data_IF_470510169409
#
_entry.id   IF_470510169409
#
_cell.length_a   1.000
_cell.length_b   1.000
_cell.length_c   1.000
_cell.angle_alpha   90.00
_cell.angle_beta   90.00
_cell.angle_gamma   90.00
#
_symmetry.space_group_name_H-M   'P 1'
#
loop_
_entity.id
_entity.type
_entity.pdbx_description
1 polymer ?
#
# COMPACT_ATOMS: atom_id res chain seq x y z
N UNK A 1 -18.94 -24.43 -12.17
CA UNK A 1 -18.68 -24.40 -10.32
C UNK A 1 -17.30 -24.51 -10.38
N UNK A 2 -16.84 -23.47 -10.46
CA UNK A 2 -15.42 -23.10 -9.92
C UNK A 2 -14.93 -23.43 -8.49
N UNK A 3 -14.12 -24.18 -8.21
CA UNK A 3 -14.20 -24.69 -6.20
C UNK A 3 -12.90 -23.46 -6.30
N UNK A 4 -13.33 -22.61 -5.28
CA UNK A 4 -12.43 -21.58 -4.64
C UNK A 4 -11.30 -22.47 -3.90
N UNK A 5 -10.06 -22.40 -3.85
CA UNK A 5 -9.03 -22.91 -3.12
C UNK A 5 -8.88 -22.61 -1.91
N UNK A 6 -9.02 -23.03 -0.45
CA UNK A 6 -9.16 -22.62 0.79
C UNK A 6 -7.32 -23.13 0.92
N UNK A 7 -7.04 -22.25 1.54
CA UNK A 7 -5.12 -22.27 2.65
C UNK A 7 -6.01 -22.58 3.99
N UNK A 8 -5.89 -23.32 4.51
CA UNK A 8 -5.82 -23.82 6.03
C UNK A 8 -4.28 -24.07 6.06
N UNK A 9 -4.21 -23.11 7.50
CA UNK A 9 -2.98 -23.13 7.77
C UNK A 9 -2.16 -24.52 8.42
N UNK A 10 -1.27 -24.73 7.91
CA UNK A 10 -0.41 -26.25 8.41
C UNK A 10 0.85 -25.76 9.31
N UNK A 11 0.90 -25.37 10.16
CA UNK A 11 1.97 -25.61 11.27
C UNK A 11 1.84 -25.69 12.47
N UNK A 12 2.03 -27.27 12.30
CA UNK A 12 2.07 -28.30 14.17
C UNK A 12 3.98 -27.73 14.17
N UNK A 13 3.49 -27.50 15.69
CA UNK A 13 4.55 -27.91 16.67
C UNK A 13 5.77 -28.70 16.37
N UNK A 14 6.73 -27.54 16.71
CA UNK A 14 8.03 -28.65 17.58
C UNK A 14 8.34 -27.48 18.86
N UNK A 15 7.96 -28.70 20.19
CA UNK A 15 8.53 -28.04 21.15
C UNK A 15 9.67 -28.78 21.95
N UNK A 16 10.48 -27.98 22.04
CA UNK A 16 11.94 -28.57 23.29
C UNK A 16 12.00 -28.07 24.42
N UNK A 17 11.66 -28.92 25.42
CA UNK A 17 11.66 -28.37 27.01
C UNK A 17 13.09 -27.91 27.06
N UNK A 18 13.34 -27.26 28.00
CA UNK A 18 14.53 -27.11 28.90
C UNK A 18 14.32 -26.23 30.00
N UNK A 19 13.39 -26.74 31.19
CA UNK A 19 14.02 -25.91 32.57
C UNK A 19 14.76 -25.65 33.24
N UNK A 20 15.15 -24.51 33.79
CA UNK A 20 15.45 -24.15 35.38
C UNK A 20 14.88 -23.22 35.89
N UNK A 21 14.55 -23.25 36.86
CA UNK A 21 14.27 -22.19 38.12
C UNK A 21 14.76 -21.34 38.29
N UNK A 22 14.22 -20.35 39.09
CA UNK A 22 14.26 -19.36 40.08
C UNK A 22 13.68 -18.30 40.15
N UNK A 23 13.34 -17.67 41.06
CA UNK A 23 12.56 -16.35 42.18
C UNK A 23 13.92 -15.53 41.64
N UNK A 24 13.20 -14.12 41.53
CA UNK A 24 12.60 -12.95 42.24
C UNK A 24 11.25 -12.57 41.73
N UNK A 25 10.79 -12.21 43.06
CA UNK A 25 9.82 -11.41 42.87
C UNK A 25 9.95 -9.68 43.28
N UNK A 26 9.51 -8.98 41.84
CA UNK A 26 9.23 -7.22 41.73
C UNK A 26 8.26 -6.83 41.01
N UNK A 27 7.13 -6.50 41.90
CA UNK A 27 6.14 -5.74 41.73
C UNK A 27 6.08 -4.31 40.76
N UNK A 28 7.18 -4.60 39.71
CA UNK A 28 7.02 -3.12 39.24
C UNK A 28 5.64 -3.40 38.56
N UNK A 29 4.63 -2.21 38.62
CA UNK A 29 3.07 -1.72 37.87
C UNK A 29 4.13 -0.54 36.99
N UNK A 30 4.81 -1.48 35.82
CA UNK A 30 4.60 -0.53 34.76
C UNK A 30 3.39 -0.42 34.44
N UNK A 31 2.43 0.53 34.70
CA UNK A 31 1.74 1.47 33.88
C UNK A 31 1.80 2.14 33.09
N UNK A 32 1.37 1.09 31.62
CA UNK A 32 1.58 0.77 30.57
C UNK A 32 1.04 2.47 29.76
N UNK A 33 1.80 3.68 30.12
CA UNK A 33 1.41 4.94 29.78
C UNK A 33 0.37 4.39 27.79
N UNK A 34 -1.00 4.76 27.95
CA UNK A 34 -1.83 4.81 26.77
C UNK A 34 -0.61 5.56 25.50
N UNK A 35 -0.39 4.39 24.74
CA UNK A 35 0.38 5.00 23.40
C UNK A 35 -0.19 6.44 22.83
N UNK A 36 0.27 7.49 23.13
CA UNK A 36 -0.42 8.68 22.34
C UNK A 36 -0.78 7.73 20.88
N UNK A 37 -2.11 7.98 20.64
CA UNK A 37 -2.68 7.70 19.12
C UNK A 37 -2.23 8.32 18.44
N UNK A 38 -1.21 7.51 17.15
CA UNK A 38 -0.74 8.11 16.44
C UNK A 38 -1.79 8.38 15.17
N UNK A 39 -1.89 10.21 15.05
CA UNK A 39 -3.36 10.65 13.91
C UNK A 39 -3.63 9.98 13.15
N UNK A 40 -2.66 9.43 12.01
CA UNK A 40 -2.75 8.93 10.93
C UNK A 40 -3.25 6.96 11.15
N UNK A 41 -3.56 6.59 12.24
CA UNK A 41 -4.45 5.51 12.23
C UNK A 41 -5.36 5.22 12.92
N UNK A 42 -6.32 4.97 12.58
CA UNK A 42 -8.08 4.90 12.18
C UNK A 42 -8.54 3.92 13.01
N UNK A 43 -8.66 3.06 13.95
CA UNK A 43 -9.60 2.26 14.16
C UNK A 43 -10.92 2.40 13.10
N UNK A 44 -11.37 0.92 12.39
CA UNK A 44 -12.61 0.95 11.57
C UNK A 44 -13.24 -0.29 12.33
N UNK A 45 -12.86 -0.96 13.14
CA UNK A 45 -13.59 -2.03 13.57
C UNK A 45 -12.92 -2.70 15.05
N UNK A 46 -13.27 -3.22 15.69
CA UNK A 46 -12.49 -4.49 16.51
C UNK A 46 -11.13 -5.25 15.62
N UNK A 47 -9.98 -4.98 15.84
CA UNK A 47 -8.92 -5.59 15.47
C UNK A 47 -8.65 -4.95 13.92
N UNK A 48 -9.33 -3.96 13.54
CA UNK A 48 -9.37 -3.50 12.08
C UNK A 48 -8.65 -2.40 11.99
N UNK A 49 -7.98 -1.70 11.58
CA UNK A 49 -6.85 -0.17 11.52
C UNK A 49 -6.98 -0.39 9.69
N UNK A 50 -6.77 1.69 9.70
CA UNK A 50 -6.12 2.20 8.07
C UNK A 50 -5.29 2.73 8.82
N UNK A 51 -4.19 3.09 8.46
CA UNK A 51 -3.24 4.07 8.02
C UNK A 51 -3.36 4.92 7.20
N UNK A 52 -3.98 6.30 7.47
CA UNK A 52 -4.44 6.79 6.32
C UNK A 52 -3.19 8.35 6.72
N UNK A 53 -2.78 8.43 5.36
CA UNK A 53 -1.09 9.15 5.34
C UNK A 53 -1.37 10.35 4.19
N UNK A 54 -0.12 11.61 4.78
CA UNK A 54 -0.32 12.33 3.48
C UNK A 54 0.30 11.55 2.70
N UNK A 55 -0.03 12.35 1.09
CA UNK A 55 0.57 12.55 -0.07
C UNK A 55 2.01 12.50 0.00
N UNK A 56 2.39 13.66 0.49
CA UNK A 56 3.83 14.41 0.82
C UNK A 56 4.70 13.60 1.85
N UNK A 57 4.45 12.92 2.43
CA UNK A 57 5.29 11.84 3.57
C UNK A 57 5.80 10.96 2.51
N UNK A 58 6.80 9.94 3.62
CA UNK A 58 7.29 8.56 3.14
C UNK A 58 6.45 7.32 2.79
N UNK A 59 5.50 7.58 3.50
CA UNK A 59 4.56 6.62 3.04
C UNK A 59 3.93 6.23 1.40
N UNK A 60 3.01 7.96 1.15
CA UNK A 60 2.19 7.95 -0.09
C UNK A 60 1.29 7.48 0.08
N UNK A 61 1.04 5.78 -0.08
CA UNK A 61 -0.27 5.30 0.18
C UNK A 61 -0.53 4.34 1.30
N UNK A 62 -2.12 4.39 1.04
CA UNK A 62 -2.29 3.77 2.45
C UNK A 62 -1.92 2.81 2.82
N UNK A 63 -2.07 2.02 4.16
CA UNK A 63 -2.52 0.39 4.51
C UNK A 63 -3.61 0.25 5.32
N UNK A 64 -3.63 -1.06 5.44
CA UNK A 64 -4.17 -1.71 5.99
C UNK A 64 -3.82 -2.55 6.80
N UNK A 65 -4.51 -2.98 8.31
CA UNK A 65 -3.99 -3.94 9.39
C UNK A 65 -4.85 -4.60 9.87
N UNK A 66 -5.10 -6.21 10.05
CA UNK A 66 -6.30 -6.86 10.29
C UNK A 66 -5.97 -7.77 11.26
N UNK A 67 -5.90 -7.70 12.16
CA UNK A 67 -5.63 -8.71 13.46
C UNK A 67 -6.82 -9.97 13.17
N UNK A 68 -5.98 -10.69 12.84
CA UNK A 68 -6.79 -11.68 13.09
C UNK A 68 -6.75 -12.85 14.04
N UNK A 69 -6.81 -14.32 14.75
CA UNK A 69 -7.20 -15.07 15.79
C UNK A 69 -5.77 -15.17 16.28
N UNK A 70 -4.71 -15.16 15.37
CA UNK A 70 -3.43 -15.93 15.63
C UNK A 70 -2.51 -15.16 15.23
N UNK A 71 -2.56 -14.40 14.30
CA UNK A 71 -1.86 -13.49 13.46
C UNK A 71 -1.79 -11.98 12.81
N UNK A 72 -1.52 -11.50 12.54
CA UNK A 72 -1.88 -10.09 11.65
C UNK A 72 -1.90 -10.16 10.30
N UNK A 73 -2.40 -9.81 9.86
CA UNK A 73 -2.70 -9.18 8.11
C UNK A 73 -2.52 -7.75 7.98
N UNK A 74 -1.81 -7.60 7.12
CA UNK A 74 -1.37 -6.12 6.20
C UNK A 74 -1.48 -6.11 4.85
N UNK A 75 -2.35 -4.94 4.60
CA UNK A 75 -2.53 -4.72 3.38
C UNK A 75 -1.65 -3.41 2.94
N UNK A 76 -0.92 -4.00 1.67
CA UNK A 76 -0.06 -2.71 1.44
C UNK A 76 0.76 -1.98 2.35
N UNK A 77 2.07 -1.69 2.15
CA UNK A 77 3.27 -1.71 2.77
C UNK A 77 4.24 -0.15 2.87
N UNK A 78 3.44 0.80 2.26
CA UNK A 78 4.03 2.12 2.01
C UNK A 78 5.44 1.90 0.90
N UNK A 79 5.56 3.21 0.40
CA UNK A 79 6.73 3.56 -0.48
C UNK A 79 7.89 3.77 -0.27
N UNK A 80 8.51 3.49 1.67
CA UNK A 80 9.86 3.71 1.84
C UNK A 80 9.88 2.67 2.77
N UNK A 81 11.13 1.94 3.13
CA UNK A 81 11.43 0.90 4.17
C UNK A 81 10.83 1.50 5.33
N UNK A 82 11.53 2.75 5.68
CA UNK A 82 11.24 3.41 6.77
C UNK A 82 9.74 3.67 7.39
N UNK A 83 9.15 4.02 6.19
CA UNK A 83 7.62 4.03 6.59
C UNK A 83 7.01 2.21 7.28
N UNK A 84 7.43 1.63 6.76
CA UNK A 84 6.92 -0.33 6.60
C UNK A 84 7.48 -0.84 8.09
N UNK A 85 8.58 0.65 8.33
CA UNK A 85 9.06 -0.10 9.55
C UNK A 85 8.17 0.55 11.19
N UNK A 86 7.53 2.10 10.91
CA UNK A 86 6.53 2.72 10.99
C UNK A 86 5.49 1.74 11.42
N UNK A 87 5.16 1.50 10.36
CA UNK A 87 3.78 0.13 10.33
C UNK A 87 3.95 -0.79 11.12
N UNK A 88 5.38 -1.32 10.97
CA UNK A 88 5.11 -2.85 11.64
C UNK A 88 5.18 -2.30 13.82
N UNK A 89 6.38 -0.94 13.72
CA UNK A 89 6.03 -0.66 14.86
C UNK A 89 4.60 -0.12 15.38
N UNK A 90 3.85 0.21 14.92
CA UNK A 90 2.43 0.42 15.31
C UNK A 90 1.77 -0.54 15.41
N UNK A 91 2.22 -1.96 14.61
CA UNK A 91 1.22 -3.24 14.61
C UNK A 91 1.60 -3.81 15.86
N UNK A 92 3.21 -3.75 16.50
CA UNK A 92 3.37 -4.17 17.49
C UNK A 92 2.90 -3.47 18.27
N UNK A 93 2.04 -2.12 18.81
CA UNK A 93 1.94 -1.40 19.72
C UNK A 93 0.04 -1.72 20.06
N UNK A 94 -0.26 -2.40 18.97
CA UNK A 94 -1.82 -2.91 18.84
C UNK A 94 -1.31 -4.54 19.19
N UNK A 95 -0.92 -5.43 19.15
CA UNK A 95 -0.79 -6.61 19.36
C UNK A 95 0.19 -7.12 19.18
N UNK A 96 0.70 -8.43 20.53
CA UNK A 96 2.07 -9.13 20.04
C UNK A 96 1.99 -10.14 19.26
N UNK A 97 0.96 -10.16 17.94
CA UNK A 97 0.72 -11.66 17.21
C UNK A 97 1.58 -11.48 16.05
N UNK A 98 2.18 -12.26 15.70
CA UNK A 98 3.13 -12.13 14.38
C UNK A 98 2.36 -11.75 13.07
N UNK A 99 2.97 -10.34 12.47
CA UNK A 99 2.45 -10.31 11.21
C UNK A 99 2.97 -11.66 10.39
N UNK A 100 1.93 -12.57 9.72
CA UNK A 100 2.08 -13.63 8.93
C UNK A 100 1.83 -13.42 7.35
N UNK A 101 0.79 -12.53 7.10
CA UNK A 101 0.02 -12.25 5.69
C UNK A 101 0.60 -10.63 5.18
N UNK A 102 1.09 -10.76 4.31
CA UNK A 102 1.21 -8.97 3.62
C UNK A 102 0.71 -9.22 1.77
N UNK A 103 -0.46 -8.16 2.15
CA UNK A 103 -1.33 -8.06 0.84
C UNK A 103 -0.71 -7.18 0.20
N UNK A 104 -0.35 -7.34 -1.17
CA UNK A 104 -0.33 -5.66 -2.12
C UNK A 104 -1.46 -6.20 -2.96
N UNK A 105 -2.16 -5.20 -2.77
CA UNK A 105 -3.16 -4.27 -3.71
C UNK A 105 -2.79 -4.77 -5.11
N UNK A 106 -1.69 -3.59 -5.70
CA UNK A 106 -0.89 -3.86 -6.84
C UNK A 106 0.20 -3.95 -7.01
N UNK A 107 0.82 -3.26 -7.49
CA UNK A 107 2.38 -3.73 -7.69
C UNK A 107 3.17 -2.09 -7.76
N UNK A 108 2.42 -0.95 -7.88
CA UNK A 108 2.94 0.50 -6.97
C UNK A 108 4.02 0.55 -6.69
N UNK A 109 4.81 0.86 -6.48
CA UNK A 109 6.01 1.69 -5.33
C UNK A 109 5.51 1.18 -3.68
N UNK A 110 4.68 3.09 -3.67
CA UNK A 110 4.18 3.23 -2.87
C UNK A 110 3.01 2.35 -1.90
N UNK A 111 2.83 0.63 -2.54
CA UNK A 111 2.13 0.00 -1.93
C UNK A 111 3.11 -1.17 -2.07
N UNK A 112 4.26 -1.52 -1.96
CA UNK A 112 5.21 -2.43 -2.16
C UNK A 112 6.53 -2.56 -1.53
N UNK A 113 6.79 -1.07 -1.56
CA UNK A 113 8.49 -0.56 -1.38
C UNK A 113 8.77 -1.57 0.06
N UNK A 114 7.42 -1.41 1.30
CA UNK A 114 7.84 -1.66 2.50
C UNK A 114 7.51 -3.33 3.10
N UNK A 115 7.39 -3.86 1.84
CA UNK A 115 7.60 -5.16 1.89
C UNK A 115 9.06 -6.12 2.13
N UNK A 116 9.98 -5.79 2.38
CA UNK A 116 10.65 -6.09 2.70
C UNK A 116 11.27 -5.80 4.17
N UNK A 117 10.26 -5.36 5.08
CA UNK A 117 10.64 -4.96 6.23
C UNK A 117 9.70 -6.21 7.24
N UNK A 118 8.82 -6.64 6.44
CA UNK A 118 7.64 -8.23 6.98
C UNK A 118 8.52 -9.34 6.68
N UNK A 119 9.58 -9.77 7.23
CA UNK A 119 10.67 -10.68 6.33
C UNK A 119 10.16 -12.06 6.74
N UNK A 120 9.12 -12.36 7.37
CA UNK A 120 8.14 -13.84 7.81
C UNK A 120 6.86 -14.00 7.45
N UNK A 121 6.62 -12.95 6.79
CA UNK A 121 5.16 -12.84 6.46
C UNK A 121 5.22 -13.62 5.19
N UNK A 122 3.99 -14.11 4.61
CA UNK A 122 3.82 -14.66 3.40
C UNK A 122 3.31 -13.46 2.69
N UNK A 123 3.93 -12.90 1.31
CA UNK A 123 3.45 -11.80 0.19
C UNK A 123 2.63 -12.45 -0.60
N UNK A 124 1.63 -11.97 -0.45
CA UNK A 124 0.50 -12.75 -1.45
C UNK A 124 0.09 -11.30 -2.78
N UNK A 125 -0.28 -11.31 -3.46
CA UNK A 125 -0.35 -10.52 -4.45
C UNK A 125 -1.47 -11.19 -5.89
N UNK A 126 -1.76 -10.33 -6.92
CA UNK A 126 -2.08 -11.09 -8.20
C UNK A 126 -0.79 -11.10 -8.94
N UNK A 127 -1.20 -12.29 -9.72
CA UNK A 127 0.14 -12.77 -10.51
C UNK A 127 0.53 -11.39 -11.48
N UNK A 128 -0.20 -10.76 -11.93
CA UNK A 128 -0.42 -9.42 -12.49
C UNK A 128 0.86 -8.19 -11.45
N UNK A 129 0.49 -8.35 -10.50
CA UNK A 129 1.21 -7.53 -9.32
C UNK A 129 2.49 -8.03 -9.37
N UNK A 130 2.50 -9.06 -9.48
CA UNK A 130 4.44 -9.80 -8.78
C UNK A 130 4.93 -9.32 -10.63
N UNK A 131 4.44 -9.85 -11.39
CA UNK A 131 5.00 -9.19 -12.81
C UNK A 131 5.57 -7.77 -13.07
N UNK A 132 4.31 -7.13 -12.97
CA UNK A 132 4.61 -5.63 -12.69
C UNK A 132 5.94 -4.89 -11.86
N UNK A 133 5.75 -5.46 -10.58
CA UNK A 133 7.28 -5.44 -9.32
C UNK A 133 8.39 -5.69 -9.97
N UNK A 134 8.19 -6.78 -10.63
CA UNK A 134 9.58 -6.97 -11.29
C UNK A 134 9.58 -6.82 -12.74
N UNK A 135 9.30 -6.73 -13.42
CA UNK A 135 9.19 -5.91 -14.61
C UNK A 135 8.99 -4.51 -14.97
N UNK A 136 8.17 -4.08 -14.39
CA UNK A 136 8.20 -2.59 -14.25
C UNK A 136 8.52 -1.52 -13.39
N UNK A 137 8.44 -2.03 -12.05
CA UNK A 137 8.63 -1.24 -10.91
C UNK A 137 10.55 -1.46 -11.05
N UNK A 138 10.86 -2.56 -10.35
CA UNK A 138 12.40 -2.59 -10.49
C UNK A 138 13.18 -2.43 -11.14
N UNK A 139 13.28 -2.17 -13.03
CA UNK A 139 13.47 -1.61 -13.67
C UNK A 139 13.58 -0.31 -13.90
N UNK A 140 12.49 0.47 -13.50
CA UNK A 140 11.94 2.00 -13.32
C UNK A 140 13.06 2.59 -11.93
N UNK A 141 12.87 1.88 -11.17
CA UNK A 141 13.62 2.03 -9.70
C UNK A 141 15.35 2.38 -9.62
N UNK A 142 15.50 1.32 -11.08
CA UNK A 142 16.96 1.34 -11.59
C UNK A 142 17.68 2.66 -12.36
N UNK A 143 16.64 2.72 -13.67
CA UNK A 143 16.59 4.08 -13.94
C UNK A 143 16.54 5.52 -13.85
N UNK A 144 15.45 5.67 -12.59
CA UNK A 144 15.35 6.85 -11.60
C UNK A 144 16.18 7.23 -10.68
N UNK A 145 17.03 6.16 -9.80
CA UNK A 145 18.64 6.33 -9.54
C UNK A 145 19.75 6.82 -10.25
N UNK A 146 19.83 5.50 -11.39
CA UNK A 146 20.65 6.65 -12.26
C UNK A 146 20.41 8.17 -12.21
N UNK A 147 19.19 8.62 -13.32
CA UNK A 147 18.97 9.90 -13.19
C UNK A 147 19.62 10.67 -12.13
N UNK A 148 18.92 10.19 -11.16
CA UNK A 148 19.20 11.26 -9.41
C UNK A 148 20.26 11.43 -9.34
N UNK A 149 21.37 10.46 -9.69
CA UNK A 149 22.87 10.37 -9.34
C UNK A 149 23.51 11.21 -10.13
N UNK A 150 23.09 11.22 -12.10
CA UNK A 150 23.67 12.25 -12.92
C UNK A 150 23.31 13.70 -12.47
N UNK A 151 22.06 13.87 -12.00
CA UNK A 151 21.07 15.34 -11.58
C UNK A 151 22.16 15.57 -10.50
N UNK A 152 22.36 14.99 -9.25
CA UNK A 152 23.16 15.64 -8.38
C UNK A 152 24.54 15.53 -8.67
N UNK A 153 25.23 14.95 -9.34
CA UNK A 153 27.02 15.10 -9.90
C UNK A 153 26.99 16.68 -10.62
N UNK A 154 25.76 16.38 -11.25
CA UNK A 154 25.63 18.52 -11.75
C UNK A 154 25.81 19.22 -11.12
N UNK A 155 24.45 19.00 -10.41
CA UNK A 155 24.33 19.71 -9.04
C UNK A 155 25.53 20.61 -8.20
N UNK A 156 26.29 19.35 -7.95
CA UNK A 156 27.16 19.27 -6.73
C UNK A 156 28.96 20.29 -7.69
N UNK A 157 29.03 19.98 -9.14
CA UNK A 157 29.54 20.67 -10.34
C UNK A 157 29.96 22.18 -10.26
N UNK A 158 28.14 22.08 -10.19
CA UNK A 158 27.94 23.87 -10.47
C UNK A 158 28.03 24.53 -8.90
N UNK A 159 27.41 23.73 -7.93
CA UNK A 159 27.93 24.40 -6.62
C UNK A 159 29.55 24.45 -6.24
N UNK A 160 30.31 23.84 -6.46
CA UNK A 160 31.68 24.26 -6.25
C UNK A 160 32.33 25.35 -7.07
N UNK A 161 32.08 25.69 -7.95
CA UNK A 161 31.98 27.02 -9.38
C UNK A 161 31.12 28.17 -8.65
N UNK A 162 30.29 28.34 -7.70
CA UNK A 162 29.14 29.32 -7.86
C UNK A 162 29.72 29.77 -6.68
N UNK A 163 29.41 31.24 -6.26
CA UNK A 163 30.22 32.41 -5.14
C UNK A 163 28.64 32.90 -4.52
N UNK A 164 28.15 32.79 -5.61
CA UNK A 164 26.76 33.66 -4.71
C UNK A 164 25.96 32.87 -3.68
N UNK A 165 25.59 33.39 -2.56
CA UNK A 165 25.20 32.84 -1.78
C UNK A 165 23.91 32.52 -1.70
N UNK A 166 23.42 33.36 -2.48
CA UNK A 166 21.93 32.98 -3.02
C UNK A 166 21.54 31.85 -3.37
N UNK A 167 22.16 31.74 -4.56
CA UNK A 167 22.22 30.15 -5.31
C UNK A 167 23.00 29.15 -4.91
N UNK A 168 24.08 29.70 -3.72
CA UNK A 168 24.32 28.08 -3.36
C UNK A 168 22.92 27.75 -2.52
N UNK A 169 22.30 28.29 -1.98
CA UNK A 169 21.25 28.00 -1.21
C UNK A 169 20.49 27.34 -1.90
N UNK A 170 19.73 27.67 -2.89
CA UNK A 170 18.57 27.22 -4.57
C UNK A 170 19.55 25.58 -4.42
N UNK A 171 21.48 25.76 -4.94
CA UNK A 171 21.74 24.23 -4.91
C UNK A 171 21.60 23.30 -3.87
N UNK A 172 21.75 23.69 -2.85
CA UNK A 172 21.83 22.77 -1.75
C UNK A 172 20.27 22.39 -1.52
N UNK A 173 19.11 23.51 -1.54
CA UNK A 173 17.48 22.76 -1.34
C UNK A 173 17.41 22.03 -2.47
N UNK A 174 17.90 21.58 -3.59
CA UNK A 174 17.48 20.49 -4.72
C UNK A 174 18.63 19.23 -4.06
N UNK A 175 20.09 19.81 -3.72
CA UNK A 175 21.15 18.61 -3.67
C UNK A 175 20.16 17.77 -2.86
N UNK A 176 19.78 17.95 -1.56
CA UNK A 176 19.54 17.64 -0.29
C UNK A 176 18.36 16.40 -0.88
N UNK A 177 17.17 16.65 -1.31
CA UNK A 177 16.45 15.72 -1.69
C UNK A 177 16.62 14.42 -2.06
N UNK A 178 17.70 14.81 -3.27
CA UNK A 178 18.04 13.75 -4.28
C UNK A 178 19.36 12.90 -3.62
N UNK A 179 20.05 13.22 -2.23
CA UNK A 179 20.69 12.87 -1.73
C UNK A 179 19.90 11.78 -0.18
N UNK A 180 18.85 12.42 -0.22
CA UNK A 180 17.73 11.65 0.94
C UNK A 180 16.99 10.71 0.08
N UNK A 181 16.88 10.91 -1.26
CA UNK A 181 16.05 9.94 -2.31
C UNK A 181 17.43 8.44 -2.43
N UNK A 182 18.02 9.03 -3.28
CA UNK A 182 19.52 7.84 -3.12
C UNK A 182 19.93 7.12 -2.00
N UNK A 183 19.70 8.06 -0.58
CA UNK A 183 20.15 7.29 0.19
C UNK A 183 19.32 5.75 0.70
N UNK A 184 17.75 7.00 0.76
CA UNK A 184 16.80 5.49 0.85
C UNK A 184 16.60 4.62 -0.11
N UNK A 185 16.55 4.84 -1.27
CA UNK A 185 16.12 4.11 -2.21
C UNK A 185 17.49 2.98 -2.14
N UNK A 186 18.96 3.22 -1.95
CA UNK A 186 19.92 2.18 -1.96
C UNK A 186 19.84 1.10 -1.09
N UNK A 187 19.16 1.00 0.36
CA UNK A 187 18.63 0.75 1.06
C UNK A 187 17.53 -0.47 0.70
N UNK A 188 16.88 -0.18 -0.07
CA UNK A 188 15.78 -1.01 -0.83
C UNK A 188 15.96 -1.74 -1.33
N UNK A 189 14.87 -3.14 -0.92
CA UNK A 189 14.95 -4.29 -1.44
C UNK A 189 13.67 -4.75 -1.66
N UNK A 190 13.26 -4.85 -3.27
CA UNK A 190 12.12 -5.45 -3.65
C UNK A 190 11.82 -6.54 -3.32
N UNK A 191 10.64 -6.75 -2.92
CA UNK A 191 9.97 -8.28 -2.43
C UNK A 191 9.09 -8.49 -3.25
N UNK A 192 8.64 -8.79 -4.56
CA UNK A 192 7.22 -9.47 -4.79
C UNK A 192 6.63 -10.74 -4.49
N UNK A 193 5.51 -10.87 -4.31
CA UNK A 193 4.39 -11.79 -4.12
C UNK A 193 4.79 -13.19 -3.90
N UNK A 194 4.92 -13.92 -3.23
CA UNK A 194 5.38 -15.38 -3.75
C UNK A 194 4.28 -16.28 -3.80
N UNK A 195 3.08 -15.87 -3.12
CA UNK A 195 1.71 -16.71 -3.60
C UNK A 195 0.71 -15.56 -4.64
N UNK A 196 0.55 -16.09 -5.58
CA UNK A 196 -0.19 -15.81 -6.32
C UNK A 196 -1.96 -15.63 -6.50
N UNK A 197 -2.89 -15.04 -6.54
CA UNK A 197 -4.26 -15.21 -7.38
C UNK A 197 -4.57 -14.30 -8.70
N UNK A 198 -5.74 -15.34 -9.34
CA UNK A 198 -5.91 -14.82 -10.54
C UNK A 198 -7.31 -14.50 -10.49
N UNK A 199 -7.89 -14.88 -9.52
CA UNK A 199 -9.34 -14.89 -9.15
C UNK A 199 -9.40 -14.54 -7.68
N UNK A 200 -9.97 -15.55 -6.66
CA UNK A 200 -10.53 -15.12 -5.08
C UNK A 200 -9.36 -16.16 -4.52
N UNK A 201 -9.09 -15.53 -3.33
CA UNK A 201 -8.75 -15.93 -2.32
C UNK A 201 -9.22 -15.62 -1.03
N UNK A 202 -9.58 -16.97 0.01
CA UNK A 202 -9.94 -16.38 1.19
C UNK A 202 -8.88 -17.20 2.22
N UNK A 203 -8.51 -16.15 3.08
CA UNK A 203 -7.64 -16.49 4.14
C UNK A 203 -8.44 -16.98 5.52
N UNK A 204 -8.15 -17.80 6.10
CA UNK A 204 -9.17 -17.57 7.33
C UNK A 204 -8.05 -18.40 8.60
N UNK A 205 -8.31 -17.63 9.58
CA UNK A 205 -7.39 -17.72 10.42
C UNK A 205 -8.40 -17.48 11.89
N UNK A 206 -8.74 -19.06 12.71
CA UNK A 206 -9.25 -18.88 13.47
C UNK A 206 -10.68 -18.81 13.02
N UNK A 207 -11.54 -17.70 13.91
CA UNK A 207 -12.64 -17.60 13.40
C UNK A 207 -12.78 -16.02 12.01
N UNK A 208 -11.63 -15.96 12.00
CA UNK A 208 -11.49 -14.66 11.22
C UNK A 208 -11.53 -15.35 10.20
N UNK A 209 -12.04 -14.42 9.09
CA UNK A 209 -12.21 -14.67 7.36
C UNK A 209 -12.10 -13.17 6.42
N UNK A 210 -10.93 -13.57 5.70
CA UNK A 210 -10.70 -12.22 4.75
C UNK A 210 -10.57 -12.81 3.33
N UNK A 211 -11.04 -12.14 2.49
CA UNK A 211 -11.36 -12.83 1.08
C UNK A 211 -10.71 -11.67 0.34
N UNK A 212 -9.86 -12.47 -0.69
CA UNK A 212 -9.27 -11.20 -1.50
C UNK A 212 -9.48 -11.14 -3.26
N UNK A 213 -10.19 -10.40 -3.51
CA UNK A 213 -10.95 -10.85 -4.67
C UNK A 213 -10.20 -9.61 -6.03
N UNK A 214 -10.29 -10.20 -6.73
CA UNK A 214 -9.63 -9.75 -8.19
C UNK A 214 -11.13 -9.38 -8.59
N UNK A 215 -11.48 -8.07 -9.26
CA UNK A 215 -12.69 -7.76 -9.76
C UNK A 215 -12.55 -6.95 -11.06
N UNK A 216 -11.59 -7.04 -11.59
CA UNK A 216 -10.76 -6.50 -13.12
C UNK A 216 -9.81 -5.65 -12.77
N UNK A 217 -9.19 -5.80 -14.36
CA UNK A 217 -8.48 -4.53 -14.04
C UNK A 217 -9.45 -2.74 -13.90
N UNK A 218 -8.13 -2.10 -13.54
CA UNK A 218 -8.35 -1.31 -13.10
C UNK A 218 -7.67 0.44 -12.94
N UNK A 219 -6.99 0.60 -12.10
CA UNK A 219 -5.56 1.67 -12.02
C UNK A 219 -4.32 0.61 -12.49
N UNK A 220 -4.40 -0.53 -12.34
CA UNK A 220 -3.65 -1.23 -13.37
C UNK A 220 -4.20 -2.95 -13.33
N UNK A 221 -3.18 -3.46 -14.11
CA UNK A 221 -4.15 -4.60 -14.62
C UNK A 221 -4.22 -5.83 -13.49
N UNK A 222 -3.91 -5.57 -12.15
CA UNK A 222 -3.64 -6.93 -11.18
C UNK A 222 -4.00 -6.46 -9.88
N UNK A 223 -5.22 -5.43 -9.68
CA UNK A 223 -5.69 -4.53 -8.98
C UNK A 223 -6.49 -5.94 -7.98
N UNK A 224 -6.24 -6.35 -6.62
CA UNK A 224 -6.56 -6.99 -6.16
C UNK A 224 -7.45 -6.10 -4.75
N UNK A 225 -8.25 -6.04 -3.86
CA UNK A 225 -9.67 -5.50 -3.27
C UNK A 225 -9.36 -7.52 -1.78
N UNK A 226 -9.31 -6.35 -0.45
CA UNK A 226 -9.35 -6.77 1.12
C UNK A 226 -10.99 -6.51 0.94
N UNK A 227 -11.70 -7.65 1.39
CA UNK A 227 -13.25 -7.58 2.00
C UNK A 227 -13.04 -8.22 3.16
N UNK A 228 -13.89 -8.08 4.11
CA UNK A 228 -14.12 -8.32 5.48
C UNK A 228 -15.36 -8.18 5.82
N UNK A 229 -16.58 -9.53 5.61
CA UNK A 229 -17.46 -9.37 4.87
C UNK A 229 -18.67 -9.20 6.63
N UNK A 230 -17.74 -9.56 7.42
CA UNK A 230 -18.75 -9.49 9.01
C UNK A 230 -18.71 -7.90 8.99
N UNK A 231 -17.40 -7.42 8.86
CA UNK A 231 -17.00 -6.20 9.34
C UNK A 231 -17.87 -4.99 8.39
N UNK A 232 -17.84 -5.31 7.18
CA UNK A 232 -18.65 -4.77 6.51
C UNK A 232 -17.63 -3.63 5.86
N UNK A 233 -16.62 -4.01 5.17
CA UNK A 233 -14.78 -3.36 5.06
C UNK A 233 -14.48 -3.65 4.09
N UNK A 234 -14.10 -3.15 3.13
CA UNK A 234 -13.12 -3.40 1.86
C UNK A 234 -12.19 -2.04 1.69
N UNK A 235 -11.02 -3.19 1.84
CA UNK A 235 -9.93 -2.08 1.18
C UNK A 235 -9.65 -2.38 -0.22
N UNK A 236 -9.78 -1.28 -0.87
CA UNK A 236 -9.71 -1.18 -1.91
C UNK A 236 -8.43 -0.83 -2.80
N UNK A 237 -7.48 -0.33 -2.51
CA UNK A 237 -6.23 0.25 -3.08
C UNK A 237 -6.55 1.44 -4.58
N UNK A 238 -5.41 1.16 -5.02
CA UNK A 238 -5.58 2.32 -5.77
C UNK A 238 -6.77 2.03 -6.98
N UNK A 239 -7.68 1.50 -6.56
CA UNK A 239 -9.39 1.21 -7.61
C UNK A 239 -9.97 2.29 -6.81
N UNK A 240 -9.67 2.89 -5.86
CA UNK A 240 -10.50 4.18 -5.04
C UNK A 240 -9.60 5.54 -4.62
N UNK A 241 -10.00 6.60 -5.19
CA UNK A 241 -9.11 7.99 -4.91
C UNK A 241 -9.85 8.42 -4.15
N UNK A 242 -9.83 8.81 -2.98
CA UNK A 242 -11.06 9.61 -2.09
C UNK A 242 -10.23 10.90 -2.30
N UNK A 243 -10.74 12.12 -2.81
CA UNK A 243 -10.59 13.40 -2.76
C UNK A 243 -8.73 13.45 -3.63
N UNK A 244 -8.85 12.73 -3.92
CA UNK A 244 -7.59 13.06 -5.10
C UNK A 244 -7.61 12.35 -6.61
N UNK A 245 -6.77 13.67 -7.19
CA UNK A 245 -6.77 13.10 -8.35
C UNK A 245 -5.90 11.68 -8.86
N UNK A 246 -6.54 10.36 -9.05
CA UNK A 246 -5.97 9.38 -9.56
C UNK A 246 -4.68 9.46 -10.50
N UNK A 247 -3.69 8.84 -10.47
CA UNK A 247 -2.70 8.51 -11.61
C UNK A 247 -3.40 7.44 -12.50
N UNK A 248 -3.13 7.99 -13.70
CA UNK A 248 -4.10 6.87 -14.81
C UNK A 248 -3.04 6.43 -15.65
N UNK A 249 -1.53 6.27 -15.73
CA UNK A 249 -0.22 6.20 -16.45
C UNK A 249 -0.70 4.72 -16.43
N UNK A 250 -0.84 3.53 -16.15
CA UNK A 250 -0.90 2.18 -16.24
C UNK A 250 -2.50 1.56 -16.19
N UNK A 251 -3.72 2.85 -16.07
CA UNK A 251 -4.85 2.36 -15.84
C UNK A 251 -5.65 1.53 -17.29
N UNK A 252 -6.39 1.00 -17.28
CA UNK A 252 -7.35 0.84 -17.86
C UNK A 252 -8.46 1.49 -17.63
N UNK A 253 -8.79 2.62 -18.25
CA UNK A 253 -10.07 3.22 -17.77
C UNK A 253 -11.82 3.09 -18.07
N UNK A 254 -11.32 2.31 -19.26
CA UNK A 254 -12.28 1.79 -19.80
C UNK A 254 -13.28 0.19 -19.04
N UNK A 255 -11.88 0.00 -18.37
CA UNK A 255 -12.17 -1.80 -17.43
C UNK A 255 -12.45 -0.99 -16.07
N UNK A 256 -11.57 0.07 -15.78
CA UNK A 256 -12.16 0.75 -14.19
C UNK A 256 -13.05 1.04 -14.28
N UNK A 257 -13.83 1.82 -14.78
CA UNK A 257 -15.52 1.77 -14.91
C UNK A 257 -16.16 0.86 -14.59
N UNK A 258 -16.06 -0.37 -15.46
CA UNK A 258 -16.28 -1.58 -14.83
C UNK A 258 -16.22 -2.37 -13.64
N UNK A 259 -14.90 -2.10 -12.97
CA UNK A 259 -14.35 -3.15 -11.96
C UNK A 259 -15.25 -1.92 -10.59
N UNK A 260 -15.22 -0.18 -10.78
CA UNK A 260 -16.03 0.35 -10.15
C UNK A 260 -16.83 -0.07 -9.85
N UNK A 261 -18.33 -0.48 -10.71
CA UNK A 261 -18.94 -1.19 -10.90
C UNK A 261 -19.41 -2.31 -9.39
N UNK A 262 -18.39 -3.45 -9.92
CA UNK A 262 -18.39 -4.77 -8.80
C UNK A 262 -17.78 -4.31 -7.73
N UNK A 263 -17.09 -3.09 -7.35
CA UNK A 263 -16.62 -2.38 -5.83
C UNK A 263 -18.11 -1.97 -5.23
N UNK A 264 -18.93 -1.26 -6.13
CA UNK A 264 -20.07 -0.73 -5.76
C UNK A 264 -20.83 -2.37 -5.15
N UNK A 265 -20.98 -3.08 -6.00
CA UNK A 265 -21.89 -4.51 -5.31
C UNK A 265 -21.17 -5.35 -4.27
N UNK A 266 -19.83 -4.75 -3.34
CA UNK A 266 -19.93 -5.28 -2.78
C UNK A 266 -20.53 -5.12 -1.29
N UNK A 267 -21.01 -6.29 -0.65
CA UNK A 267 -21.80 -5.84 1.04
C UNK A 267 -20.34 -4.83 2.06
N UNK A 268 -20.26 -4.07 1.82
CA UNK A 268 -19.58 -2.93 2.47
C UNK A 268 -19.92 -1.85 2.79
N UNK A 269 -19.63 -0.91 4.15
CA UNK A 269 -19.83 -0.01 4.41
C UNK A 269 -19.24 1.36 4.56
N UNK A 270 -17.76 0.76 4.70
CA UNK A 270 -16.87 1.67 4.60
C UNK A 270 -15.38 0.84 3.47
N UNK A 271 -14.76 2.06 2.35
CA UNK A 271 -13.88 2.03 2.12
C UNK A 271 -12.82 2.22 2.00
N UNK A 272 -11.69 1.78 2.13
CA UNK A 272 -10.59 2.57 2.12
C UNK A 272 -9.90 2.14 0.79
N UNK A 273 -9.39 3.73 0.88
CA UNK A 273 -8.78 3.75 -0.70
C UNK A 273 -7.55 3.52 -0.58
N UNK A 274 -6.06 4.02 -1.85
CA UNK A 274 -4.79 3.93 -1.67
C UNK A 274 -4.78 5.02 -1.20
N UNK A 275 -5.65 5.83 -1.53
CA UNK A 275 -4.89 7.65 -1.44
C UNK A 275 -6.17 8.16 -0.71
N UNK A 276 -6.23 9.63 0.23
CA UNK A 276 -6.92 10.23 0.81
C UNK A 276 -7.99 9.46 1.78
N UNK A 277 -9.16 10.11 2.53
CA UNK A 277 -9.58 9.58 3.64
C UNK A 277 -10.27 8.42 3.02
N UNK A 278 -10.74 7.92 4.47
CA UNK A 278 -11.91 6.43 3.95
C UNK A 278 -13.01 7.27 3.63
N UNK A 279 -14.00 6.48 2.77
CA UNK A 279 -14.92 6.74 1.80
C UNK A 279 -15.96 5.94 2.35
N UNK A 280 -17.03 6.18 2.22
CA UNK A 280 -18.55 5.11 1.78
C UNK A 280 -19.01 4.69 0.54
N UNK A 281 -19.92 4.59 0.02
CA UNK A 281 -20.45 3.47 -1.25
C UNK A 281 -20.76 4.88 -2.06
N UNK A 282 -20.88 5.78 -1.24
CA UNK A 282 -21.14 6.98 -2.21
C UNK A 282 -20.62 8.04 -2.80
N UNK A 283 -19.28 7.81 -1.57
CA UNK A 283 -17.51 8.27 -2.37
C UNK A 283 -17.22 7.54 -3.35
N UNK A 284 -17.35 6.58 -3.64
CA UNK A 284 -17.00 5.84 -4.97
C UNK A 284 -17.81 5.68 -5.61
N UNK A 285 -18.92 5.98 -5.76
CA UNK A 285 -19.81 6.05 -6.84
C UNK A 285 -19.70 8.17 -7.47
N UNK A 286 -19.41 8.92 -6.68
CA UNK A 286 -18.84 10.18 -7.03
C UNK A 286 -17.46 10.23 -7.66
N UNK A 287 -16.43 8.87 -7.43
CA UNK A 287 -15.38 8.89 -8.03
C UNK A 287 -15.39 7.89 -9.05
N UNK A 288 -16.35 7.20 -9.55
CA UNK A 288 -16.78 6.61 -11.23
C UNK A 288 -17.47 7.84 -11.72
N UNK A 289 -18.19 8.30 -11.18
CA UNK A 289 -19.00 9.86 -12.04
C UNK A 289 -17.54 10.77 -12.66
N UNK A 290 -16.73 10.70 -11.81
CA UNK A 290 -15.46 11.68 -12.32
C UNK A 290 -15.00 10.85 -13.80
N UNK A 291 -14.59 9.49 -13.30
CA UNK A 291 -14.52 9.39 -15.11
C UNK A 291 -15.50 8.96 -16.23
N UNK A 292 -16.86 9.34 -15.72
CA UNK A 292 -17.80 9.35 -17.01
C UNK A 292 -17.86 10.69 -17.37
N UNK A 293 -17.48 11.54 -16.32
CA UNK A 293 -17.10 13.25 -16.52
C UNK A 293 -16.24 13.25 -17.67
N UNK A 294 -14.86 12.86 -17.29
CA UNK A 294 -13.89 13.21 -18.24
C UNK A 294 -14.25 11.97 -19.57
N UNK A 295 -14.49 10.81 -19.25
CA UNK A 295 -15.00 10.27 -20.81
C UNK A 295 -16.02 11.38 -21.91
N UNK A 296 -16.66 11.87 -21.27
CA UNK A 296 -17.85 13.20 -21.91
C UNK A 296 -16.77 13.86 -22.45
N UNK A 297 -15.80 14.65 -21.42
CA UNK A 297 -15.05 15.66 -22.33
C UNK A 297 -13.80 15.42 -23.28
N UNK A 298 -13.35 14.46 -23.17
CA UNK A 298 -12.63 13.73 -24.22
C UNK A 298 -12.98 13.39 -25.35
N UNK A 299 -14.38 12.87 -25.28
CA UNK A 299 -15.30 12.22 -26.46
C UNK A 299 -15.80 13.65 -27.32
N UNK A 300 -15.85 14.56 -26.32
CA UNK A 300 -16.98 16.02 -27.15
C UNK A 300 -15.32 17.23 -27.62
N UNK A 301 -14.30 16.85 -27.24
CA UNK A 301 -13.19 17.00 -27.78
C UNK A 301 -12.39 16.39 -28.97
N UNK A 302 -12.68 15.03 -29.30
CA UNK A 302 -13.00 14.52 -30.32
C UNK A 302 -13.70 14.74 -31.41
N UNK A 303 -15.01 14.83 -31.22
CA UNK A 303 -16.18 15.38 -32.06
C UNK A 303 -15.89 16.58 -32.65
N UNK A 304 -14.97 17.67 -31.59
CA UNK A 304 -14.98 18.98 -32.27
C UNK A 304 -13.52 18.93 -33.18
N UNK A 305 -12.78 17.72 -33.11
CA UNK A 305 -11.39 17.70 -33.89
C UNK A 305 -10.52 18.61 -33.73
N UNK A 306 -10.63 18.62 -32.06
CA UNK A 306 -9.28 19.25 -31.31
C UNK A 306 -8.19 18.40 -31.29
N UNK A 307 -7.07 18.90 -31.07
CA UNK A 307 -5.64 18.32 -30.82
C UNK A 307 -5.92 18.35 -29.39
N UNK A 308 -4.70 17.60 -28.92
CA UNK A 308 -4.53 17.54 -27.94
C UNK A 308 -3.78 18.21 -26.60
N UNK A 309 -3.27 19.45 -27.28
CA UNK A 309 -3.17 20.85 -26.58
C UNK A 309 -4.35 21.51 -26.66
N UNK A 310 -5.28 21.39 -27.25
CA UNK A 310 -6.61 22.14 -27.59
C UNK A 310 -7.08 21.25 -26.39
N UNK A 311 -7.39 20.27 -26.00
CA UNK A 311 -8.34 19.28 -24.89
C UNK A 311 -8.09 19.61 -23.96
#
# INVERSE_FOLDING_TARGET
MRRGITITAIFRNKLALLSCSLLVIGCLFCASLPAAEDPEFVKLAEGVFARIVSPDGNAVGNSGIVVLDQSVLVFDTHFTPEAGQTLLAAIRSITPKPVRYVVNSHWHADHTHGNQVFRDALLIGSTKTRTGILESDLPSLNRTMGIAKNQLTRLREEMEKETNKTQIKRLLDQIKPREDYLRTMSRLQIKAPLVTLDDNLTIQDGQRKVRLLYLGEGHTDGDIVLLLPKQKIAFVGDLFFSRAIPNVEDANILQWMKTLQEVMKLDAEKFVPGHGPIGSKNDVELFSEYFNELKSLVQSAIDRGDTIEQA
#
